data_IF_549825099914
#
_entry.id   IF_549825099914
#
_cell.length_a   1.000
_cell.length_b   1.000
_cell.length_c   1.000
_cell.angle_alpha   90.00
_cell.angle_beta   90.00
_cell.angle_gamma   90.00
#
_symmetry.space_group_name_H-M   'P 1'
#
loop_
_entity.id
_entity.type
_entity.pdbx_description
1 polymer ?
#
# COMPACT_ATOMS: atom_id res chain seq x y z
N UNK A 1 5.56 3.25 -0.55
CA UNK A 1 6.21 2.22 0.26
C UNK A 1 6.66 1.01 -0.58
N UNK A 2 8.26 1.14 0.07
CA UNK A 2 9.13 0.55 -0.61
C UNK A 2 8.67 -1.14 -0.74
N UNK A 3 8.87 -1.98 -1.76
CA UNK A 3 8.73 -3.33 -2.53
C UNK A 3 9.84 -3.63 -3.15
N UNK A 4 10.27 -4.98 -3.42
CA UNK A 4 11.53 -5.36 -4.67
C UNK A 4 10.40 -5.46 -6.12
N UNK A 5 11.59 -5.14 -6.71
CA UNK A 5 11.13 -5.08 -8.42
C UNK A 5 10.60 -6.59 -8.92
N UNK A 6 10.54 -7.74 -8.00
CA UNK A 6 10.33 -8.87 -8.38
C UNK A 6 8.12 -8.99 -8.23
N UNK A 7 8.21 -7.87 -6.92
CA UNK A 7 7.09 -7.36 -6.76
C UNK A 7 6.26 -6.19 -7.80
N UNK A 8 6.49 -5.71 -8.35
CA UNK A 8 6.02 -4.94 -9.30
C UNK A 8 6.10 -5.72 -10.40
N UNK A 9 6.94 -7.10 -11.34
CA UNK A 9 6.50 -7.64 -11.98
C UNK A 9 5.35 -8.40 -11.90
N UNK A 10 5.15 -9.00 -10.68
CA UNK A 10 3.73 -9.73 -10.22
C UNK A 10 2.66 -8.36 -10.70
N UNK A 11 2.63 -7.64 -10.52
CA UNK A 11 1.22 -7.04 -10.68
C UNK A 11 1.07 -6.34 -12.11
N UNK A 12 2.31 -5.96 -12.62
CA UNK A 12 2.40 -5.77 -14.61
C UNK A 12 1.83 -6.80 -15.03
N UNK A 13 1.85 -8.34 -14.50
CA UNK A 13 1.85 -9.61 -15.32
C UNK A 13 -0.08 -9.36 -14.98
N UNK A 14 -0.40 -9.69 -13.32
CA UNK A 14 -1.65 -10.02 -13.37
C UNK A 14 -2.95 -8.70 -13.59
N UNK A 15 -2.08 -7.41 -13.17
CA UNK A 15 -2.96 -6.14 -13.67
C UNK A 15 -2.39 -5.42 -14.48
N UNK A 16 -2.66 -5.61 -15.96
CA UNK A 16 -1.84 -4.82 -16.84
C UNK A 16 -2.05 -3.01 -16.42
N UNK A 17 -1.16 -2.00 -16.60
CA UNK A 17 -1.50 -0.81 -16.46
C UNK A 17 -1.14 -0.64 -14.38
N UNK A 18 -1.02 -1.77 -14.18
CA UNK A 18 -0.72 -1.49 -12.66
C UNK A 18 1.11 -0.89 -12.19
N UNK A 19 1.50 -0.53 -13.70
CA UNK A 19 3.08 -0.13 -13.71
C UNK A 19 2.95 1.26 -13.35
N UNK A 20 2.18 2.08 -13.57
CA UNK A 20 2.03 3.37 -13.19
C UNK A 20 1.88 3.86 -11.54
N UNK A 21 1.51 2.77 -10.52
CA UNK A 21 1.65 2.97 -9.28
C UNK A 21 2.56 2.61 -8.45
N UNK A 22 3.99 1.78 -9.72
CA UNK A 22 5.27 1.73 -9.18
C UNK A 22 6.20 2.78 -9.53
N UNK A 23 7.29 3.69 -8.93
CA UNK A 23 7.76 4.57 -9.01
C UNK A 23 9.35 4.10 -8.43
N UNK A 24 10.49 4.05 -9.09
CA UNK A 24 11.47 4.33 -8.34
C UNK A 24 12.02 4.44 -7.08
N UNK A 25 12.70 2.76 -6.31
CA UNK A 25 13.20 3.08 -4.59
C UNK A 25 14.61 3.98 -4.41
N UNK A 26 15.00 3.19 -2.92
CA UNK A 26 15.84 3.80 -2.96
C UNK A 26 17.35 3.31 -3.26
N UNK A 27 17.15 2.02 -4.19
CA UNK A 27 18.09 0.85 -5.02
C UNK A 27 17.65 0.19 -6.26
N UNK A 28 18.36 -0.01 -7.09
CA UNK A 28 17.78 0.01 -8.45
C UNK A 28 16.75 -1.52 -8.61
N UNK A 29 17.29 -2.29 -7.45
CA UNK A 29 16.08 -3.78 -7.37
C UNK A 29 15.21 -2.78 -6.37
N UNK A 30 14.73 -2.19 -5.97
CA UNK A 30 13.30 -1.61 -5.12
C UNK A 30 12.41 -0.72 -6.04
N UNK A 31 11.30 -0.38 -5.80
CA UNK A 31 10.55 0.15 -6.13
C UNK A 31 9.51 0.91 -4.80
N UNK A 32 9.22 1.95 -4.91
CA UNK A 32 7.94 2.93 -4.09
C UNK A 32 6.81 2.36 -4.47
N UNK A 33 6.10 1.91 -4.07
CA UNK A 33 4.36 0.93 -4.42
C UNK A 33 3.21 2.05 -4.28
N UNK A 34 2.79 2.89 -4.61
CA UNK A 34 1.28 3.52 -4.33
C UNK A 34 0.08 2.58 -3.72
N UNK A 35 0.06 1.90 -2.98
CA UNK A 35 -0.73 0.79 -2.66
C UNK A 35 -2.13 1.69 -2.61
N UNK A 36 -2.48 3.19 -1.95
CA UNK A 36 -3.85 3.55 -2.18
C UNK A 36 -4.03 3.95 -3.27
N UNK A 37 -3.50 4.44 -4.58
CA UNK A 37 -3.51 4.92 -5.63
C UNK A 37 -4.06 3.66 -6.63
N UNK A 38 -3.30 2.36 -6.57
CA UNK A 38 -3.77 1.23 -7.06
C UNK A 38 -5.01 1.01 -6.39
N UNK A 39 -5.43 1.06 -5.01
CA UNK A 39 -6.83 0.67 -4.45
C UNK A 39 -7.83 0.93 -4.53
N UNK A 40 -7.71 2.44 -5.00
CA UNK A 40 -8.63 3.44 -5.82
C UNK A 40 -8.74 2.83 -7.33
N UNK A 41 -7.66 3.10 -8.27
CA UNK A 41 -7.83 2.32 -9.33
C UNK A 41 -8.58 0.83 -9.67
N UNK A 42 -8.46 0.18 -8.49
CA UNK A 42 -9.27 -1.41 -8.78
C UNK A 42 -10.36 -1.03 -8.71
N UNK A 43 -10.86 -0.26 -7.22
CA UNK A 43 -12.57 -0.34 -6.89
C UNK A 43 -12.87 1.03 -8.24
N UNK A 44 -12.09 1.63 -8.94
CA UNK A 44 -13.01 2.42 -10.60
C UNK A 44 -13.05 0.91 -11.47
N UNK A 45 -12.14 0.40 -11.58
CA UNK A 45 -12.43 -0.80 -12.85
C UNK A 45 -13.24 -2.14 -12.30
N UNK A 46 -13.90 -1.87 -10.86
CA UNK A 46 -14.94 -2.55 -10.58
C UNK A 46 -16.31 -1.90 -10.49
N UNK A 47 -16.41 -0.90 -10.98
CA UNK A 47 -17.74 -0.09 -11.12
C UNK A 47 -18.13 0.71 -9.67
N UNK A 48 -17.32 0.78 -9.20
CA UNK A 48 -17.04 1.86 -7.58
C UNK A 48 -17.20 3.34 -8.63
N UNK A 49 -18.27 4.13 -8.19
CA UNK A 49 -18.78 5.49 -8.57
C UNK A 49 -17.91 6.40 -7.53
N UNK A 50 -17.54 6.20 -6.36
CA UNK A 50 -17.39 7.30 -5.40
C UNK A 50 -16.47 6.19 -4.72
N UNK A 51 -15.00 6.14 -4.85
CA UNK A 51 -13.81 5.64 -3.78
C UNK A 51 -13.35 6.82 -3.30
N UNK A 52 -12.45 6.91 -1.92
CA UNK A 52 -12.02 8.23 -1.50
C UNK A 52 -10.46 7.70 -0.67
N UNK A 53 -9.21 7.81 -0.31
CA UNK A 53 -8.96 7.40 0.11
C UNK A 53 -8.56 8.74 1.65
N UNK A 54 -8.38 8.19 2.82
CA UNK A 54 -8.57 8.83 3.83
C UNK A 54 -7.56 9.48 3.76
N UNK A 55 -6.30 9.52 3.23
CA UNK A 55 -5.06 10.29 3.25
C UNK A 55 -4.25 10.01 4.92
N UNK A 56 -4.22 8.70 5.13
CA UNK A 56 -3.78 8.21 6.56
C UNK A 56 -2.55 7.44 5.69
N UNK A 57 -1.36 7.55 6.55
CA UNK A 57 0.06 6.73 6.23
C UNK A 57 0.28 6.00 7.99
N UNK A 58 -0.35 4.84 7.83
CA UNK A 58 -0.09 3.87 8.74
C UNK A 58 1.79 3.63 9.67
N UNK A 59 2.24 4.04 8.47
CA UNK A 59 3.98 3.87 9.03
C UNK A 59 4.67 5.34 9.55
N UNK A 60 3.60 6.63 8.91
CA UNK A 60 4.14 7.26 9.21
C UNK A 60 3.90 8.48 10.72
N UNK A 61 2.42 8.00 10.49
CA UNK A 61 1.74 8.77 12.17
C UNK A 61 1.57 7.72 13.26
N UNK A 62 2.53 7.28 13.80
CA UNK A 62 2.74 6.38 14.89
C UNK A 62 1.95 6.58 15.73
N UNK A 63 1.01 7.87 16.12
CA UNK A 63 0.45 8.11 17.24
C UNK A 63 -1.03 7.60 17.10
N UNK A 64 -1.49 7.48 15.94
CA UNK A 64 -2.50 7.07 15.63
C UNK A 64 -3.08 5.53 15.55
N UNK A 65 -1.70 5.11 14.59
CA UNK A 65 -1.92 3.98 13.92
C UNK A 65 -1.05 2.84 14.56
N UNK A 66 -1.10 1.57 14.29
CA UNK A 66 -0.10 0.61 14.13
C UNK A 66 0.46 0.32 12.83
N UNK A 67 1.73 0.15 12.71
CA UNK A 67 2.05 -0.43 11.27
C UNK A 67 3.44 -1.40 11.31
N UNK A 68 2.97 -2.45 10.93
CA UNK A 68 4.03 -3.79 10.37
C UNK A 68 4.90 -3.29 9.95
N UNK A 69 5.09 -2.30 8.69
CA UNK A 69 6.52 -2.08 7.76
C UNK A 69 7.62 -0.81 9.25
N UNK A 70 6.88 -0.19 10.20
CA UNK A 70 7.43 0.16 11.36
C UNK A 70 8.21 -0.08 12.03
N UNK A 71 7.83 -1.59 12.62
CA UNK A 71 7.90 -2.22 13.37
C UNK A 71 8.88 -3.85 13.23
N UNK A 72 8.36 -4.03 11.56
CA UNK A 72 10.20 -4.60 11.09
C UNK A 72 11.34 -3.46 10.90
N UNK A 73 10.84 -2.31 10.77
CA UNK A 73 12.18 -1.49 10.69
C UNK A 73 12.81 -1.53 12.43
N UNK A 74 12.28 -1.58 13.11
CA UNK A 74 12.85 -1.52 14.29
C UNK A 74 12.82 -2.66 15.00
N UNK A 75 12.52 -3.85 14.51
CA UNK A 75 12.92 -5.25 14.64
C UNK A 75 11.93 -5.68 16.10
N UNK A 76 11.22 -5.06 15.90
CA UNK A 76 9.72 -5.56 17.28
C UNK A 76 9.40 -6.60 16.76
N UNK A 77 8.92 -7.44 17.43
CA UNK A 77 8.91 -9.45 17.06
C UNK A 77 6.77 -9.11 17.35
N UNK A 78 6.33 -7.94 17.43
CA UNK A 78 4.68 -8.19 17.34
C UNK A 78 4.65 -6.21 16.63
N UNK A 79 3.09 -6.52 16.23
CA UNK A 79 2.15 -4.82 16.27
C UNK A 79 1.14 -4.71 16.66
N UNK A 80 0.28 -3.97 17.04
CA UNK A 80 -1.09 -3.99 17.07
C UNK A 80 -1.48 -4.08 16.28
N UNK A 81 -3.22 -4.39 16.04
CA UNK A 81 -3.79 -4.40 14.37
C UNK A 81 -4.58 -3.50 14.81
N UNK A 82 -5.05 -3.34 13.46
CA UNK A 82 -6.41 -1.74 13.21
C UNK A 82 -7.51 -2.75 12.82
N UNK A 83 -8.35 -2.22 12.90
CA UNK A 83 -9.84 -2.86 12.66
C UNK A 83 -10.15 -1.57 11.81
N UNK A 84 -10.82 -1.96 10.93
CA UNK A 84 -12.44 -1.07 10.26
C UNK A 84 -13.76 -1.57 10.30
N UNK A 85 -14.50 -1.11 10.63
CA UNK A 85 -16.23 -1.40 10.45
C UNK A 85 -16.97 -0.93 9.83
N UNK A 86 -17.76 -1.27 8.94
CA UNK A 86 -19.26 -0.59 9.10
C UNK A 86 -20.19 -1.64 9.31
N UNK A 87 -21.45 -0.65 9.59
CA UNK A 87 -22.87 -1.46 10.28
C UNK A 87 -23.87 -0.75 9.33
N UNK A 88 -25.01 -1.38 9.63
CA UNK A 88 -26.32 -0.72 9.08
C UNK A 88 -27.01 -0.41 10.36
#
# INVERSE_FOLDING_TARGET
YEVGVDFEDRFTHHDPGSDRFFHPGETDDKRQFDLPGFVLWRLQQAGVSQAVWTGHDTCADAERFYSNRRAFQHGEPDFGRLISVIGV
#
